data_IF_572780217023
#
_entry.id   IF_572780217023
#
_cell.length_a   1.000
_cell.length_b   1.000
_cell.length_c   1.000
_cell.angle_alpha   90.00
_cell.angle_beta   90.00
_cell.angle_gamma   90.00
#
_symmetry.space_group_name_H-M   'P 1'
#
loop_
_entity.id
_entity.type
_entity.pdbx_description
1 polymer ?
2 non-polymer ?
3 non-polymer ?
4 water ?
#
# COMPACT_ATOMS: atom_id res chain seq x y z
N UNK A 29 -16.49 23.60 11.49
CA UNK A 29 -17.33 22.41 11.41
C UNK A 29 -16.53 21.21 10.96
N UNK A 30 -16.66 20.12 11.69
CA UNK A 30 -15.93 18.88 11.36
C UNK A 30 -16.55 18.26 10.12
N UNK A 31 -15.76 17.86 9.12
CA UNK A 31 -16.34 17.15 7.98
C UNK A 31 -16.77 15.74 8.37
N UNK A 32 -17.70 15.21 7.57
CA UNK A 32 -18.18 13.85 7.82
C UNK A 32 -17.01 12.88 7.78
N UNK A 33 -17.04 11.91 8.68
CA UNK A 33 -16.06 10.84 8.65
C UNK A 33 -16.74 9.55 9.08
N UNK A 34 -16.18 8.40 8.73
CA UNK A 34 -16.83 7.14 9.09
C UNK A 34 -16.72 6.85 10.59
N UNK A 35 -17.82 6.37 11.16
CA UNK A 35 -17.92 6.06 12.58
C UNK A 35 -17.79 4.57 12.87
N UNK A 36 -17.98 3.73 11.87
CA UNK A 36 -17.84 2.29 12.03
C UNK A 36 -17.36 1.73 10.71
N UNK A 37 -16.95 0.46 10.73
CA UNK A 37 -16.26 -0.10 9.57
C UNK A 37 -17.19 -0.12 8.34
N UNK A 38 -18.49 -0.32 8.53
CA UNK A 38 -19.41 -0.37 7.39
C UNK A 38 -19.63 1.01 6.77
N UNK A 39 -19.34 2.09 7.49
CA UNK A 39 -19.46 3.43 6.94
C UNK A 39 -18.49 3.67 5.79
N UNK A 40 -17.43 2.86 5.66
CA UNK A 40 -16.56 3.03 4.51
C UNK A 40 -17.26 2.72 3.19
N UNK A 41 -18.42 2.07 3.24
CA UNK A 41 -19.27 1.91 2.06
C UNK A 41 -19.56 3.24 1.40
N UNK A 42 -19.66 4.32 2.17
CA UNK A 42 -19.98 5.63 1.64
C UNK A 42 -18.75 6.44 1.27
N UNK A 43 -17.57 6.03 1.72
CA UNK A 43 -16.30 6.62 1.31
C UNK A 43 -15.76 5.91 0.08
N UNK A 44 -15.77 4.58 0.13
CA UNK A 44 -15.12 3.76 -0.89
C UNK A 44 -15.67 4.07 -2.27
N UNK A 45 -16.98 4.29 -2.37
CA UNK A 45 -17.60 4.60 -3.65
C UNK A 45 -17.70 6.11 -3.86
N UNK A 46 -16.59 6.80 -3.59
CA UNK A 46 -16.39 8.20 -3.95
C UNK A 46 -15.13 8.33 -4.80
N UNK A 47 -14.93 7.41 -5.74
CA UNK A 47 -13.69 7.39 -6.51
C UNK A 47 -13.58 8.64 -7.36
N UNK A 48 -12.46 9.35 -7.20
CA UNK A 48 -12.21 10.54 -7.99
C UNK A 48 -11.70 10.19 -9.38
N UNK A 49 -10.93 9.11 -9.50
CA UNK A 49 -10.38 8.70 -10.79
C UNK A 49 -10.41 7.18 -10.85
N UNK A 50 -11.23 6.65 -11.76
CA UNK A 50 -11.51 5.21 -11.78
C UNK A 50 -10.34 4.44 -12.37
N UNK A 51 -10.18 3.20 -11.90
CA UNK A 51 -9.07 2.37 -12.34
C UNK A 51 -9.15 1.96 -13.79
N UNK A 52 -10.32 2.08 -14.41
CA UNK A 52 -10.46 1.76 -15.83
C UNK A 52 -10.07 2.93 -16.72
N UNK A 53 -10.21 4.18 -16.23
CA UNK A 53 -9.82 5.35 -17.00
C UNK A 53 -8.31 5.55 -16.80
N UNK A 54 -7.54 4.93 -17.69
CA UNK A 54 -6.11 4.82 -17.55
C UNK A 54 -5.40 6.13 -17.89
N UNK A 55 -4.20 6.28 -17.33
CA UNK A 55 -3.33 7.40 -17.67
C UNK A 55 -2.96 7.34 -19.15
N UNK A 56 -2.73 8.52 -19.73
CA UNK A 56 -2.33 8.57 -21.14
C UNK A 56 -1.06 7.76 -21.38
N UNK A 57 -0.13 7.79 -20.43
CA UNK A 57 1.13 7.07 -20.54
C UNK A 57 1.03 5.62 -20.04
N UNK A 58 -0.17 5.13 -19.78
CA UNK A 58 -0.33 3.77 -19.29
C UNK A 58 0.07 2.77 -20.36
N UNK A 59 0.76 1.70 -20.00
CA UNK A 59 1.12 0.68 -21.00
C UNK A 59 -0.07 0.05 -21.70
N UNK A 60 -1.21 -0.03 -21.04
CA UNK A 60 -2.38 -0.62 -21.67
C UNK A 60 -3.38 0.40 -22.16
N UNK A 61 -2.91 1.63 -22.43
CA UNK A 61 -3.83 2.70 -22.82
C UNK A 61 -4.53 2.39 -24.13
N UNK A 62 -3.87 1.67 -25.03
CA UNK A 62 -4.44 1.31 -26.31
C UNK A 62 -4.94 -0.14 -26.35
N UNK A 63 -4.75 -0.90 -25.29
CA UNK A 63 -5.11 -2.32 -25.27
C UNK A 63 -6.58 -2.42 -24.87
N UNK A 64 -7.45 -2.67 -25.86
CA UNK A 64 -8.88 -2.73 -25.57
C UNK A 64 -9.22 -3.91 -24.67
N UNK A 65 -8.50 -5.03 -24.82
CA UNK A 65 -8.76 -6.18 -23.95
C UNK A 65 -8.40 -5.83 -22.51
N UNK A 66 -7.23 -5.23 -22.29
CA UNK A 66 -6.84 -4.85 -20.93
C UNK A 66 -7.82 -3.84 -20.35
N UNK A 67 -8.34 -2.90 -21.16
CA UNK A 67 -9.30 -1.92 -20.66
C UNK A 67 -10.56 -2.60 -20.14
N UNK A 68 -11.08 -3.58 -20.88
CA UNK A 68 -12.27 -4.29 -20.42
C UNK A 68 -11.97 -5.05 -19.12
N UNK A 69 -10.77 -5.64 -19.04
CA UNK A 69 -10.36 -6.34 -17.82
C UNK A 69 -10.29 -5.40 -16.62
N UNK A 70 -9.77 -4.18 -16.83
CA UNK A 70 -9.75 -3.20 -15.74
C UNK A 70 -11.17 -2.79 -15.34
N UNK A 71 -12.05 -2.60 -16.32
CA UNK A 71 -13.44 -2.27 -16.01
C UNK A 71 -14.09 -3.38 -15.20
N UNK A 72 -13.74 -4.63 -15.50
CA UNK A 72 -14.24 -5.75 -14.71
C UNK A 72 -13.78 -5.63 -13.26
N UNK A 73 -12.48 -5.38 -13.03
CA UNK A 73 -11.99 -5.26 -11.66
C UNK A 73 -12.63 -4.08 -10.94
N UNK A 74 -12.83 -2.97 -11.65
CA UNK A 74 -13.38 -1.78 -11.01
C UNK A 74 -14.85 -1.98 -10.64
N UNK A 75 -15.61 -2.69 -11.47
CA UNK A 75 -16.99 -3.01 -11.13
C UNK A 75 -17.05 -3.93 -9.91
N UNK A 76 -16.11 -4.86 -9.78
CA UNK A 76 -16.09 -5.72 -8.59
C UNK A 76 -15.97 -4.89 -7.33
N UNK A 77 -15.06 -3.91 -7.34
CA UNK A 77 -14.88 -3.08 -6.15
C UNK A 77 -16.08 -2.16 -5.93
N UNK A 78 -16.61 -1.60 -7.02
CA UNK A 78 -17.74 -0.68 -6.93
C UNK A 78 -18.97 -1.35 -6.34
N UNK A 79 -19.20 -2.61 -6.69
CA UNK A 79 -20.32 -3.37 -6.16
C UNK A 79 -20.06 -3.97 -4.78
N UNK A 80 -18.83 -3.94 -4.30
CA UNK A 80 -18.51 -4.52 -3.00
C UNK A 80 -19.12 -3.70 -1.88
N UNK A 81 -19.68 -4.39 -0.89
CA UNK A 81 -20.17 -3.76 0.34
C UNK A 81 -19.54 -4.45 1.54
N UNK A 82 -19.26 -3.68 2.58
CA UNK A 82 -18.72 -4.27 3.81
C UNK A 82 -19.59 -5.43 4.28
N UNK A 83 -18.93 -6.50 4.73
CA UNK A 83 -19.56 -7.74 5.09
C UNK A 83 -19.47 -8.79 4.00
N UNK A 84 -19.31 -8.36 2.74
CA UNK A 84 -19.19 -9.29 1.63
C UNK A 84 -17.87 -10.05 1.72
N UNK A 85 -17.83 -11.33 1.34
CA UNK A 85 -16.54 -11.92 0.98
C UNK A 85 -15.99 -11.22 -0.25
N UNK A 86 -14.70 -10.96 -0.25
CA UNK A 86 -14.13 -10.27 -1.42
C UNK A 86 -14.19 -11.22 -2.62
N UNK A 87 -14.75 -10.81 -3.75
CA UNK A 87 -14.91 -11.74 -4.88
C UNK A 87 -13.58 -12.34 -5.30
N UNK A 88 -13.58 -13.65 -5.48
CA UNK A 88 -12.38 -14.33 -5.92
C UNK A 88 -12.30 -14.29 -7.44
N UNK A 89 -11.09 -14.10 -7.94
CA UNK A 89 -10.88 -13.79 -9.34
C UNK A 89 -10.06 -14.91 -9.98
N UNK A 90 -10.45 -15.31 -11.18
CA UNK A 90 -9.62 -16.21 -11.97
C UNK A 90 -8.67 -15.36 -12.80
N UNK A 91 -7.42 -15.25 -12.36
CA UNK A 91 -6.44 -14.49 -13.12
C UNK A 91 -6.06 -15.27 -14.38
N UNK A 92 -5.66 -14.53 -15.42
CA UNK A 92 -5.23 -15.18 -16.65
C UNK A 92 -3.78 -15.65 -16.53
N UNK A 93 -3.41 -16.63 -17.36
CA UNK A 93 -2.03 -17.11 -17.30
C UNK A 93 -1.05 -15.99 -17.65
N UNK A 94 -1.47 -15.05 -18.51
CA UNK A 94 -0.69 -13.84 -18.73
C UNK A 94 -0.52 -13.05 -17.44
N UNK A 95 -1.59 -12.93 -16.65
CA UNK A 95 -1.50 -12.18 -15.40
C UNK A 95 -0.66 -12.93 -14.37
N UNK A 96 -0.80 -14.25 -14.32
CA UNK A 96 0.02 -15.08 -13.43
C UNK A 96 1.49 -14.91 -13.76
N UNK A 97 1.82 -14.90 -15.05
CA UNK A 97 3.20 -14.79 -15.48
C UNK A 97 3.81 -13.46 -15.07
N UNK A 98 3.05 -12.38 -15.19
CA UNK A 98 3.52 -11.07 -14.80
C UNK A 98 3.83 -11.04 -13.30
N UNK A 99 2.90 -11.53 -12.48
CA UNK A 99 3.17 -11.69 -11.06
C UNK A 99 4.40 -12.53 -10.82
N UNK A 100 4.49 -13.70 -11.49
CA UNK A 100 5.61 -14.58 -11.27
C UNK A 100 6.95 -13.91 -11.49
N UNK A 101 7.05 -13.11 -12.56
CA UNK A 101 8.31 -12.45 -12.87
C UNK A 101 8.68 -11.47 -11.77
N UNK A 102 7.74 -10.60 -11.39
CA UNK A 102 7.94 -9.66 -10.28
C UNK A 102 8.28 -10.41 -8.99
N UNK A 103 7.54 -11.47 -8.70
CA UNK A 103 7.76 -12.25 -7.48
C UNK A 103 9.19 -12.79 -7.41
N UNK A 104 9.66 -13.41 -8.50
CA UNK A 104 11.00 -13.99 -8.53
C UNK A 104 12.08 -12.96 -8.20
N UNK A 105 12.03 -11.81 -8.87
CA UNK A 105 13.12 -10.85 -8.78
C UNK A 105 13.14 -10.15 -7.44
N UNK A 106 11.97 -9.75 -6.94
CA UNK A 106 11.94 -9.09 -5.63
C UNK A 106 12.38 -10.05 -4.53
N UNK A 107 12.05 -11.33 -4.64
CA UNK A 107 12.39 -12.25 -3.56
C UNK A 107 13.90 -12.45 -3.47
N UNK A 108 14.62 -12.26 -4.58
CA UNK A 108 16.07 -12.30 -4.53
C UNK A 108 16.62 -11.18 -3.67
N UNK A 109 15.94 -10.03 -3.65
CA UNK A 109 16.42 -8.84 -2.96
C UNK A 109 15.97 -8.72 -1.51
N UNK A 110 14.80 -9.23 -1.16
CA UNK A 110 14.25 -9.04 0.19
C UNK A 110 15.24 -9.40 1.31
N UNK A 111 15.94 -10.55 1.28
CA UNK A 111 16.79 -10.88 2.44
C UNK A 111 17.85 -9.82 2.73
N UNK A 112 18.34 -9.13 1.71
CA UNK A 112 19.38 -8.13 1.89
C UNK A 112 18.84 -6.71 1.91
N UNK A 113 17.54 -6.54 1.73
CA UNK A 113 16.96 -5.20 1.69
C UNK A 113 15.85 -4.99 2.70
N UNK A 114 14.94 -5.96 2.85
CA UNK A 114 13.75 -5.71 3.65
C UNK A 114 14.04 -5.74 5.15
N UNK A 115 13.21 -5.03 5.91
CA UNK A 115 13.31 -5.03 7.36
C UNK A 115 12.92 -6.41 7.91
N UNK A 116 13.27 -6.64 9.18
CA UNK A 116 13.10 -7.97 9.77
C UNK A 116 11.63 -8.31 9.94
N UNK A 117 10.78 -7.31 10.18
CA UNK A 117 9.35 -7.59 10.30
C UNK A 117 8.79 -8.10 8.98
N UNK A 118 9.22 -7.50 7.86
CA UNK A 118 8.79 -7.99 6.56
C UNK A 118 9.23 -9.43 6.35
N UNK A 119 10.50 -9.72 6.60
CA UNK A 119 11.03 -11.03 6.31
C UNK A 119 10.37 -12.10 7.18
N UNK A 120 9.91 -11.72 8.37
CA UNK A 120 9.31 -12.68 9.28
C UNK A 120 7.93 -13.11 8.79
N UNK A 121 7.17 -12.20 8.18
CA UNK A 121 5.80 -12.52 7.83
C UNK A 121 5.65 -13.05 6.41
N UNK A 122 6.62 -12.79 5.54
CA UNK A 122 6.52 -13.31 4.17
C UNK A 122 6.38 -14.83 4.13
N UNK A 123 7.19 -15.62 4.84
CA UNK A 123 6.99 -17.08 4.78
C UNK A 123 5.64 -17.54 5.29
N UNK A 124 5.04 -16.81 6.24
CA UNK A 124 3.70 -17.19 6.72
C UNK A 124 2.66 -17.01 5.64
N UNK A 125 2.83 -16.03 4.76
CA UNK A 125 1.89 -15.82 3.65
C UNK A 125 2.06 -16.86 2.55
N UNK A 126 3.28 -17.35 2.32
CA UNK A 126 3.44 -18.45 1.39
C UNK A 126 2.75 -19.70 1.91
N UNK A 127 2.79 -19.89 3.24
CA UNK A 127 2.19 -21.07 3.85
C UNK A 127 0.67 -20.99 3.81
N UNK A 128 0.10 -19.86 4.24
CA UNK A 128 -1.33 -19.78 4.48
C UNK A 128 -2.12 -19.13 3.35
N UNK A 129 -1.51 -18.28 2.53
CA UNK A 129 -2.26 -17.53 1.51
C UNK A 129 -1.88 -17.86 0.08
N UNK A 130 -0.99 -18.83 -0.15
CA UNK A 130 -0.71 -19.25 -1.51
C UNK A 130 0.22 -18.35 -2.29
N UNK A 131 1.12 -17.65 -1.60
CA UNK A 131 2.14 -16.84 -2.25
C UNK A 131 3.12 -17.77 -2.96
N UNK A 132 3.03 -17.84 -4.28
CA UNK A 132 3.91 -18.67 -5.09
C UNK A 132 4.16 -17.96 -6.41
N UNK A 133 5.29 -18.29 -7.04
CA UNK A 133 5.56 -17.74 -8.37
C UNK A 133 4.42 -18.04 -9.35
N UNK A 134 3.78 -19.20 -9.21
CA UNK A 134 2.76 -19.62 -10.16
C UNK A 134 1.34 -19.42 -9.63
N UNK A 135 1.14 -18.54 -8.65
CA UNK A 135 -0.19 -18.34 -8.08
C UNK A 135 -0.29 -16.93 -7.53
N UNK A 136 -1.29 -16.17 -8.00
CA UNK A 136 -1.60 -14.86 -7.44
C UNK A 136 -2.56 -15.08 -6.28
N UNK A 137 -2.20 -14.66 -5.06
CA UNK A 137 -3.10 -14.83 -3.91
C UNK A 137 -4.41 -14.07 -4.11
N UNK A 138 -5.47 -14.60 -3.51
CA UNK A 138 -6.76 -13.93 -3.48
C UNK A 138 -6.82 -12.97 -2.31
N UNK A 139 -7.46 -11.82 -2.54
CA UNK A 139 -7.59 -10.81 -1.49
C UNK A 139 -8.40 -11.32 -0.30
N UNK A 140 -9.42 -12.15 -0.55
CA UNK A 140 -10.20 -12.68 0.55
C UNK A 140 -9.35 -13.52 1.50
N UNK A 141 -8.49 -14.39 0.96
CA UNK A 141 -7.62 -15.21 1.80
C UNK A 141 -6.66 -14.35 2.60
N UNK A 142 -6.03 -13.39 1.92
CA UNK A 142 -5.11 -12.49 2.59
C UNK A 142 -5.85 -11.69 3.66
N UNK A 143 -7.08 -11.29 3.36
CA UNK A 143 -7.82 -10.50 4.35
C UNK A 143 -8.13 -11.35 5.57
N UNK A 144 -8.48 -12.61 5.37
CA UNK A 144 -8.75 -13.48 6.52
C UNK A 144 -7.48 -13.73 7.33
N UNK A 145 -6.33 -13.79 6.67
CA UNK A 145 -5.08 -13.93 7.41
C UNK A 145 -4.81 -12.70 8.26
N UNK A 146 -4.96 -11.51 7.67
CA UNK A 146 -4.69 -10.28 8.40
C UNK A 146 -5.65 -10.09 9.57
N UNK A 147 -6.90 -10.51 9.42
CA UNK A 147 -7.86 -10.34 10.52
C UNK A 147 -7.40 -11.12 11.74
N UNK A 148 -6.89 -12.33 11.54
CA UNK A 148 -6.40 -13.12 12.66
C UNK A 148 -5.13 -12.52 13.26
N UNK A 149 -4.22 -12.06 12.41
CA UNK A 149 -2.93 -11.58 12.90
C UNK A 149 -3.06 -10.25 13.63
N UNK A 150 -3.69 -9.25 12.99
CA UNK A 150 -3.70 -7.89 13.51
C UNK A 150 -5.08 -7.24 13.50
N UNK A 151 -6.12 -7.95 13.11
CA UNK A 151 -7.41 -7.33 12.88
C UNK A 151 -7.46 -6.43 11.66
N UNK A 152 -6.42 -6.39 10.85
CA UNK A 152 -6.51 -5.69 9.58
C UNK A 152 -7.36 -6.51 8.61
N UNK A 153 -8.03 -5.80 7.69
CA UNK A 153 -8.81 -6.41 6.64
C UNK A 153 -8.59 -5.63 5.36
N UNK A 154 -9.06 -6.23 4.26
CA UNK A 154 -8.90 -5.71 2.91
C UNK A 154 -10.26 -5.27 2.38
N UNK A 155 -10.28 -4.16 1.64
CA UNK A 155 -11.45 -3.77 0.87
C UNK A 155 -10.99 -3.51 -0.56
N UNK A 156 -11.53 -4.20 -1.56
CA UNK A 156 -11.17 -3.87 -2.95
C UNK A 156 -11.61 -2.45 -3.29
N UNK A 157 -10.74 -1.73 -4.00
CA UNK A 157 -10.96 -0.32 -4.31
C UNK A 157 -10.95 -0.15 -5.83
N UNK A 158 -11.91 0.62 -6.34
CA UNK A 158 -12.07 0.80 -7.79
C UNK A 158 -11.27 1.96 -8.35
N UNK A 159 -10.46 2.63 -7.54
CA UNK A 159 -9.57 3.63 -8.07
C UNK A 159 -9.15 4.60 -6.99
N UNK A 160 -8.58 5.72 -7.45
CA UNK A 160 -8.05 6.74 -6.56
C UNK A 160 -9.16 7.36 -5.71
N UNK A 161 -8.92 7.39 -4.41
CA UNK A 161 -9.78 8.07 -3.45
C UNK A 161 -9.09 9.32 -2.94
N UNK A 162 -9.88 10.25 -2.40
CA UNK A 162 -9.28 11.39 -1.73
C UNK A 162 -8.39 10.91 -0.59
N UNK A 163 -7.34 11.64 -0.24
CA UNK A 163 -6.53 11.24 0.92
C UNK A 163 -7.35 11.09 2.19
N UNK A 164 -8.37 11.93 2.39
CA UNK A 164 -9.24 11.77 3.55
C UNK A 164 -9.91 10.40 3.54
N UNK A 165 -10.51 10.01 2.41
CA UNK A 165 -11.25 8.74 2.40
C UNK A 165 -10.31 7.55 2.47
N UNK A 166 -9.19 7.60 1.72
CA UNK A 166 -8.25 6.48 1.75
C UNK A 166 -7.69 6.27 3.14
N UNK A 167 -7.21 7.34 3.77
CA UNK A 167 -6.67 7.21 5.11
C UNK A 167 -7.76 6.86 6.13
N UNK A 168 -9.01 7.27 5.89
CA UNK A 168 -10.06 6.96 6.86
C UNK A 168 -10.25 5.46 7.02
N UNK A 169 -9.98 4.68 5.97
CA UNK A 169 -10.06 3.24 6.09
C UNK A 169 -9.16 2.70 7.17
N UNK A 170 -7.91 3.17 7.23
CA UNK A 170 -6.95 2.69 8.23
C UNK A 170 -7.49 2.84 9.65
N UNK A 171 -8.35 3.84 9.90
CA UNK A 171 -8.90 4.02 11.24
C UNK A 171 -9.59 2.77 11.74
N UNK A 172 -10.13 1.95 10.83
CA UNK A 172 -10.78 0.70 11.17
C UNK A 172 -9.96 -0.49 10.74
N UNK A 173 -8.65 -0.29 10.54
CA UNK A 173 -7.73 -1.32 10.08
C UNK A 173 -8.19 -1.93 8.76
N UNK A 174 -8.70 -1.09 7.88
CA UNK A 174 -9.10 -1.50 6.53
C UNK A 174 -8.11 -0.91 5.55
N UNK A 175 -7.50 -1.74 4.72
CA UNK A 175 -6.61 -1.28 3.67
C UNK A 175 -7.35 -1.37 2.34
N UNK A 176 -7.56 -0.22 1.70
CA UNK A 176 -8.17 -0.20 0.37
C UNK A 176 -7.15 -0.71 -0.65
N UNK A 177 -7.51 -1.80 -1.33
CA UNK A 177 -6.57 -2.61 -2.10
C UNK A 177 -7.00 -2.70 -3.57
N UNK A 178 -6.05 -2.51 -4.49
CA UNK A 178 -6.34 -2.77 -5.89
C UNK A 178 -6.23 -4.26 -6.16
N UNK A 179 -7.08 -4.75 -7.09
CA UNK A 179 -7.21 -6.16 -7.38
C UNK A 179 -6.69 -6.52 -8.75
N UNK A 180 -6.44 -5.55 -9.61
CA UNK A 180 -5.99 -5.80 -10.96
C UNK A 180 -4.47 -6.04 -10.97
N UNK A 181 -4.00 -6.58 -12.09
CA UNK A 181 -2.58 -6.85 -12.31
C UNK A 181 -2.08 -5.85 -13.34
N UNK A 182 -0.85 -5.38 -13.17
CA UNK A 182 -0.27 -4.46 -14.13
C UNK A 182 -0.25 -5.09 -15.52
N UNK A 183 -0.15 -4.24 -16.54
CA UNK A 183 -0.10 -4.69 -17.92
C UNK A 183 1.10 -5.59 -18.17
N UNK A 184 0.88 -6.70 -18.88
CA UNK A 184 1.93 -7.67 -19.14
C UNK A 184 3.02 -7.11 -20.03
N UNK A 185 2.69 -6.14 -20.89
CA UNK A 185 3.69 -5.56 -21.79
C UNK A 185 4.85 -4.97 -21.01
N UNK A 186 4.55 -4.20 -19.97
CA UNK A 186 5.57 -3.57 -19.13
C UNK A 186 5.40 -4.05 -17.70
N UNK A 187 6.14 -5.07 -17.26
CA UNK A 187 5.98 -5.61 -15.92
C UNK A 187 6.71 -4.85 -14.83
N UNK A 188 7.51 -3.85 -15.18
CA UNK A 188 8.14 -2.98 -14.18
C UNK A 188 7.47 -1.62 -14.12
N UNK A 189 6.19 -1.55 -14.49
CA UNK A 189 5.43 -0.31 -14.47
C UNK A 189 4.99 -0.03 -13.04
N UNK A 190 5.66 0.90 -12.38
CA UNK A 190 5.49 1.18 -10.96
C UNK A 190 4.62 2.39 -10.59
N UNK A 191 4.33 3.35 -11.48
CA UNK A 191 3.54 4.52 -11.04
C UNK A 191 2.19 4.21 -10.41
N UNK A 192 1.40 3.32 -11.00
CA UNK A 192 0.15 3.14 -10.27
C UNK A 192 0.21 1.86 -9.44
N UNK A 193 -0.49 1.81 -8.31
CA UNK A 193 -0.53 0.56 -7.54
C UNK A 193 -1.33 -0.49 -8.27
N UNK A 194 -0.80 -1.70 -8.31
CA UNK A 194 -1.57 -2.86 -8.75
C UNK A 194 -1.56 -3.89 -7.62
N UNK A 195 -2.20 -5.02 -7.86
CA UNK A 195 -2.33 -5.99 -6.78
C UNK A 195 -1.00 -6.62 -6.42
N UNK A 196 -0.03 -6.64 -7.34
CA UNK A 196 1.31 -7.12 -7.02
C UNK A 196 1.95 -6.25 -5.95
N UNK A 197 1.81 -4.93 -6.08
CA UNK A 197 2.28 -3.99 -5.07
C UNK A 197 1.56 -4.17 -3.73
N UNK A 198 0.26 -4.34 -3.77
CA UNK A 198 -0.48 -4.55 -2.53
C UNK A 198 0.01 -5.81 -1.81
N UNK A 199 0.15 -6.91 -2.54
CA UNK A 199 0.36 -8.20 -1.89
C UNK A 199 1.81 -8.39 -1.42
N UNK A 200 2.77 -7.88 -2.18
CA UNK A 200 4.19 -7.99 -1.85
C UNK A 200 4.71 -6.76 -1.11
N UNK A 201 4.05 -5.62 -1.27
CA UNK A 201 4.49 -4.40 -0.64
C UNK A 201 3.82 -4.17 0.70
N UNK A 202 2.49 -4.20 0.76
CA UNK A 202 1.79 -3.78 1.97
C UNK A 202 1.51 -4.92 2.93
N UNK A 203 1.00 -6.05 2.42
CA UNK A 203 0.41 -7.06 3.30
C UNK A 203 1.37 -7.60 4.33
N UNK A 204 2.62 -7.99 4.01
CA UNK A 204 3.48 -8.58 5.04
C UNK A 204 3.68 -7.68 6.25
N UNK A 205 3.64 -6.37 6.08
CA UNK A 205 3.77 -5.51 7.24
C UNK A 205 2.44 -5.23 7.94
N UNK A 206 1.31 -5.26 7.21
CA UNK A 206 0.03 -5.18 7.91
C UNK A 206 -0.19 -6.36 8.84
N UNK A 207 0.54 -7.45 8.65
CA UNK A 207 0.46 -8.60 9.55
C UNK A 207 1.33 -8.41 10.80
N UNK A 208 2.03 -7.28 10.93
CA UNK A 208 2.90 -7.03 12.08
C UNK A 208 2.19 -6.11 13.06
N UNK A 209 1.95 -6.55 14.31
CA UNK A 209 1.19 -5.70 15.25
C UNK A 209 1.72 -4.28 15.41
N UNK A 210 3.04 -4.10 15.60
CA UNK A 210 3.57 -2.76 15.81
C UNK A 210 3.31 -1.86 14.61
N UNK A 211 3.41 -2.42 13.40
CA UNK A 211 3.15 -1.63 12.19
C UNK A 211 1.66 -1.37 12.00
N UNK A 212 0.83 -2.38 12.30
CA UNK A 212 -0.62 -2.20 12.21
C UNK A 212 -1.09 -1.11 13.16
N UNK A 213 -0.48 -1.02 14.35
CA UNK A 213 -0.85 0.06 15.25
C UNK A 213 -0.42 1.41 14.69
N UNK A 214 0.80 1.49 14.15
CA UNK A 214 1.28 2.72 13.53
C UNK A 214 0.36 3.18 12.41
N UNK A 215 0.01 2.26 11.51
CA UNK A 215 -0.87 2.59 10.40
C UNK A 215 -2.24 3.05 10.88
N UNK A 216 -2.87 2.30 11.80
CA UNK A 216 -4.18 2.68 12.26
C UNK A 216 -4.18 4.07 12.88
N UNK A 217 -3.11 4.43 13.60
CA UNK A 217 -3.11 5.72 14.27
C UNK A 217 -3.00 6.88 13.29
N UNK A 218 -2.41 6.65 12.11
CA UNK A 218 -2.54 7.63 11.04
C UNK A 218 -4.01 7.78 10.66
N UNK A 219 -4.70 6.65 10.50
CA UNK A 219 -6.12 6.68 10.16
C UNK A 219 -6.95 7.40 11.19
N UNK A 220 -6.71 7.11 12.46
CA UNK A 220 -7.48 7.75 13.53
C UNK A 220 -7.26 9.26 13.55
N UNK A 221 -6.01 9.69 13.33
CA UNK A 221 -5.69 11.10 13.41
C UNK A 221 -6.37 11.92 12.32
N UNK A 222 -6.68 11.30 11.18
CA UNK A 222 -7.26 12.06 10.08
C UNK A 222 -8.77 12.17 10.17
N UNK A 223 -9.42 11.38 11.03
CA UNK A 223 -10.87 11.37 11.08
C UNK A 223 -11.41 12.72 11.49
N UNK A 224 -12.11 13.39 10.57
CA UNK A 224 -12.65 14.71 10.86
C UNK A 224 -11.64 15.81 11.00
N UNK A 225 -10.38 15.55 10.66
CA UNK A 225 -9.33 16.54 10.72
C UNK A 225 -9.46 17.53 9.56
N UNK A 226 -8.85 18.71 9.73
CA UNK A 226 -8.87 19.73 8.69
C UNK A 226 -8.21 19.20 7.42
N UNK A 227 -8.52 19.86 6.29
CA UNK A 227 -7.91 19.46 5.02
C UNK A 227 -6.40 19.60 5.07
N UNK A 228 -5.90 20.62 5.79
CA UNK A 228 -4.47 20.80 5.96
C UNK A 228 -3.85 19.62 6.69
N UNK A 229 -4.44 19.25 7.84
CA UNK A 229 -3.92 18.14 8.63
C UNK A 229 -4.00 16.81 7.88
N UNK A 230 -5.04 16.61 7.06
CA UNK A 230 -5.14 15.40 6.26
C UNK A 230 -3.98 15.33 5.27
N UNK A 231 -3.65 16.44 4.61
CA UNK A 231 -2.58 16.41 3.63
C UNK A 231 -1.24 16.14 4.28
N UNK A 232 -1.02 16.68 5.49
CA UNK A 232 0.24 16.42 6.20
C UNK A 232 0.34 14.96 6.63
N UNK A 233 -0.77 14.39 7.12
CA UNK A 233 -0.78 12.98 7.47
C UNK A 233 -0.55 12.12 6.24
N UNK A 234 -1.16 12.49 5.11
CA UNK A 234 -0.92 11.76 3.87
C UNK A 234 0.55 11.77 3.49
N UNK A 235 1.24 12.91 3.70
CA UNK A 235 2.64 13.00 3.32
C UNK A 235 3.51 12.14 4.25
N UNK A 236 3.19 12.12 5.54
CA UNK A 236 3.91 11.24 6.47
C UNK A 236 3.66 9.78 6.17
N UNK A 237 2.41 9.44 5.83
CA UNK A 237 2.08 8.10 5.35
C UNK A 237 2.94 7.71 4.16
N UNK A 238 3.07 8.62 3.19
CA UNK A 238 3.81 8.31 1.97
C UNK A 238 5.26 7.95 2.27
N UNK A 239 5.92 8.74 3.13
CA UNK A 239 7.34 8.56 3.43
C UNK A 239 7.57 7.60 4.58
N UNK A 240 6.53 6.91 5.05
CA UNK A 240 6.69 5.77 5.96
C UNK A 240 6.10 4.52 5.33
N UNK A 241 4.76 4.38 5.33
CA UNK A 241 4.09 3.19 4.83
C UNK A 241 4.49 2.87 3.39
N UNK A 242 4.67 3.90 2.56
CA UNK A 242 4.93 3.63 1.14
C UNK A 242 6.42 3.66 0.78
N UNK A 243 7.23 4.56 1.37
CA UNK A 243 8.63 4.68 0.95
C UNK A 243 9.58 4.78 2.14
N UNK A 244 9.21 4.20 3.27
CA UNK A 244 9.99 4.36 4.48
C UNK A 244 11.21 3.46 4.52
N UNK A 245 12.25 3.97 5.16
CA UNK A 245 13.44 3.23 5.56
C UNK A 245 13.50 3.19 7.07
N UNK A 246 14.08 2.13 7.61
CA UNK A 246 14.25 2.01 9.05
C UNK A 246 15.63 1.45 9.36
N UNK A 247 16.13 1.79 10.55
CA UNK A 247 17.44 1.37 10.99
C UNK A 247 17.30 0.21 11.95
N UNK A 248 17.97 -0.90 11.65
CA UNK A 248 17.87 -2.12 12.45
C UNK A 248 19.26 -2.70 12.63
N UNK A 249 19.68 -2.86 13.88
CA UNK A 249 21.01 -3.37 14.20
C UNK A 249 22.07 -2.61 13.41
N UNK A 250 21.92 -1.28 13.35
CA UNK A 250 22.87 -0.43 12.66
C UNK A 250 22.75 -0.37 11.15
N UNK A 251 21.86 -1.15 10.55
CA UNK A 251 21.72 -1.21 9.10
C UNK A 251 20.51 -0.44 8.65
N UNK A 252 20.58 0.09 7.43
CA UNK A 252 19.39 0.66 6.79
C UNK A 252 18.60 -0.45 6.10
N UNK A 253 17.31 -0.54 6.42
CA UNK A 253 16.45 -1.55 5.82
C UNK A 253 15.21 -0.88 5.25
N UNK A 254 14.49 -1.60 4.39
CA UNK A 254 13.32 -1.06 3.70
C UNK A 254 12.04 -1.57 4.37
N UNK A 255 11.09 -0.67 4.61
CA UNK A 255 9.74 -1.11 4.94
C UNK A 255 8.63 -0.46 4.10
N UNK A 256 8.94 0.54 3.29
CA UNK A 256 7.90 1.16 2.46
C UNK A 256 7.46 0.23 1.34
N UNK A 257 6.14 0.08 1.19
CA UNK A 257 5.54 -0.85 0.24
C UNK A 257 5.87 -0.49 -1.21
N UNK A 258 6.02 0.80 -1.52
CA UNK A 258 6.36 1.19 -2.88
C UNK A 258 7.77 0.78 -3.26
N UNK A 259 8.68 0.78 -2.29
CA UNK A 259 10.01 0.24 -2.53
C UNK A 259 10.01 -1.27 -2.62
N UNK A 260 9.24 -1.94 -1.75
CA UNK A 260 9.28 -3.40 -1.69
C UNK A 260 8.63 -4.06 -2.91
N UNK A 261 7.88 -3.31 -3.71
CA UNK A 261 7.31 -3.83 -4.95
C UNK A 261 7.98 -3.26 -6.19
N UNK A 262 9.04 -2.45 -6.05
CA UNK A 262 9.75 -1.86 -7.18
C UNK A 262 11.18 -2.37 -7.18
N UNK A 263 11.53 -3.20 -8.16
CA UNK A 263 12.86 -3.79 -8.20
C UNK A 263 13.93 -2.69 -8.27
N UNK A 264 13.75 -1.75 -9.19
CA UNK A 264 14.78 -0.73 -9.42
C UNK A 264 14.98 0.15 -8.19
N UNK A 265 13.88 0.67 -7.62
CA UNK A 265 14.00 1.61 -6.51
C UNK A 265 14.35 0.92 -5.19
N UNK A 266 13.96 -0.36 -5.02
CA UNK A 266 14.40 -1.11 -3.85
C UNK A 266 15.92 -1.12 -3.77
N UNK A 267 16.58 -1.43 -4.90
CA UNK A 267 18.04 -1.37 -4.97
C UNK A 267 18.55 0.05 -4.80
N UNK A 268 17.89 1.03 -5.45
CA UNK A 268 18.35 2.42 -5.34
C UNK A 268 18.31 2.90 -3.90
N UNK A 269 17.33 2.46 -3.13
CA UNK A 269 17.11 3.00 -1.79
C UNK A 269 18.31 2.75 -0.88
N UNK A 270 18.83 1.52 -0.88
CA UNK A 270 19.95 1.17 -0.02
C UNK A 270 21.30 1.28 -0.72
N UNK A 271 21.38 2.06 -1.79
CA UNK A 271 22.64 2.39 -2.44
C UNK A 271 23.11 3.78 -2.02
N UNK A 272 24.40 4.02 -2.21
CA UNK A 272 24.99 5.27 -1.79
C UNK A 272 24.69 6.47 -2.64
N UNK A 273 23.79 6.35 -3.63
CA UNK A 273 23.45 7.45 -4.52
C UNK A 273 22.15 8.14 -4.12
N UNK A 274 21.59 7.80 -2.96
CA UNK A 274 20.31 8.33 -2.54
C UNK A 274 20.48 9.16 -1.26
N UNK A 275 19.74 10.28 -1.19
CA UNK A 275 19.80 11.14 -0.02
C UNK A 275 18.83 10.63 1.05
N UNK A 276 19.24 10.76 2.31
CA UNK A 276 18.53 10.14 3.43
C UNK A 276 18.49 11.11 4.60
N UNK A 277 17.31 11.29 5.19
CA UNK A 277 17.08 12.15 6.34
C UNK A 277 16.35 11.37 7.43
N UNK A 278 16.55 11.73 8.69
CA UNK A 278 15.78 11.08 9.76
C UNK A 278 14.30 11.45 9.66
N UNK A 279 13.44 10.48 9.98
CA UNK A 279 12.00 10.74 9.97
C UNK A 279 11.67 11.75 11.07
N UNK A 280 11.03 12.83 10.66
CA UNK A 280 10.65 13.91 11.56
C UNK A 280 9.41 14.51 10.94
N UNK A 281 8.23 14.24 11.48
CA UNK A 281 6.98 14.64 10.81
C UNK A 281 6.92 16.11 10.42
N UNK A 282 7.43 17.01 11.25
CA UNK A 282 7.33 18.44 10.92
C UNK A 282 8.19 18.80 9.73
N UNK A 283 9.28 18.07 9.50
CA UNK A 283 10.10 18.26 8.31
C UNK A 283 9.65 17.36 7.18
N UNK A 284 9.24 16.12 7.51
CA UNK A 284 8.83 15.17 6.48
C UNK A 284 7.58 15.65 5.75
N UNK A 285 6.63 16.26 6.46
CA UNK A 285 5.38 16.63 5.81
C UNK A 285 5.55 17.75 4.78
N UNK A 286 6.70 18.41 4.72
CA UNK A 286 6.94 19.42 3.71
C UNK A 286 7.48 18.86 2.41
N UNK A 287 7.84 17.58 2.39
CA UNK A 287 8.50 16.99 1.24
C UNK A 287 7.49 16.64 0.15
N UNK A 288 7.80 17.04 -1.08
CA UNK A 288 6.95 16.71 -2.21
C UNK A 288 6.97 15.20 -2.47
N UNK A 289 5.79 14.65 -2.77
CA UNK A 289 5.65 13.23 -3.10
C UNK A 289 5.76 13.08 -4.61
N UNK A 290 6.83 12.44 -5.06
CA UNK A 290 7.09 12.24 -6.48
C UNK A 290 6.39 10.99 -6.98
N UNK A 291 5.97 11.02 -8.24
CA UNK A 291 5.10 10.00 -8.81
C UNK A 291 5.78 9.25 -9.97
N UNK A 292 6.54 9.95 -10.80
CA UNK A 292 7.01 9.38 -12.04
C UNK A 292 8.51 9.06 -12.05
N UNK A 293 9.22 9.32 -10.95
CA UNK A 293 10.64 8.98 -10.86
C UNK A 293 10.89 8.36 -9.48
N UNK A 294 12.17 8.10 -9.18
CA UNK A 294 12.55 7.75 -7.83
C UNK A 294 12.32 8.92 -6.90
N UNK A 295 12.13 8.63 -5.62
CA UNK A 295 12.05 9.69 -4.64
C UNK A 295 13.39 10.45 -4.59
N UNK A 296 13.30 11.76 -4.34
CA UNK A 296 14.50 12.57 -4.16
C UNK A 296 15.13 12.37 -2.79
N UNK A 297 14.35 11.98 -1.78
CA UNK A 297 14.87 11.71 -0.45
C UNK A 297 14.00 10.64 0.20
N UNK A 298 14.65 9.82 1.04
CA UNK A 298 13.96 8.82 1.85
C UNK A 298 14.19 9.16 3.32
N UNK A 299 13.16 8.93 4.14
CA UNK A 299 13.24 9.23 5.56
C UNK A 299 13.39 7.94 6.35
N UNK A 300 14.28 7.95 7.34
CA UNK A 300 14.60 6.76 8.12
C UNK A 300 13.93 6.85 9.48
N UNK A 301 13.08 5.88 9.78
CA UNK A 301 12.51 5.73 11.10
C UNK A 301 13.41 4.85 11.94
N UNK A 302 13.54 5.19 13.23
CA UNK A 302 14.37 4.39 14.12
C UNK A 302 13.75 3.03 14.40
N UNK A 303 12.42 2.97 14.47
CA UNK A 303 11.64 1.76 14.65
C UNK A 303 10.18 2.15 14.40
N UNK A 304 9.31 1.14 14.24
CA UNK A 304 7.90 1.45 14.05
C UNK A 304 7.31 2.07 15.31
N UNK A 305 7.75 1.60 16.46
CA UNK A 305 7.28 2.14 17.73
C UNK A 305 7.69 3.59 17.89
N UNK A 306 8.91 3.93 17.46
CA UNK A 306 9.37 5.31 17.57
C UNK A 306 8.67 6.21 16.58
N UNK A 307 8.51 5.75 15.33
CA UNK A 307 7.75 6.54 14.35
C UNK A 307 6.35 6.82 14.88
N UNK A 308 5.71 5.81 15.49
CA UNK A 308 4.39 5.99 16.07
C UNK A 308 4.40 7.05 17.16
N UNK A 309 5.43 7.03 18.02
CA UNK A 309 5.58 8.06 19.04
C UNK A 309 5.77 9.45 18.42
N UNK A 310 6.56 9.54 17.35
CA UNK A 310 6.76 10.84 16.71
C UNK A 310 5.45 11.37 16.14
N UNK A 311 4.67 10.49 15.50
CA UNK A 311 3.38 10.93 14.96
C UNK A 311 2.42 11.35 16.06
N UNK A 312 2.48 10.70 17.23
CA UNK A 312 1.61 11.11 18.32
C UNK A 312 1.90 12.55 18.73
N UNK A 313 3.18 12.88 18.91
CA UNK A 313 3.55 14.26 19.24
C UNK A 313 3.16 15.21 18.12
N UNK A 314 3.31 14.79 16.86
CA UNK A 314 3.02 15.65 15.73
C UNK A 314 1.53 15.96 15.60
N UNK A 315 0.68 14.94 15.71
CA UNK A 315 -0.75 15.14 15.45
C UNK A 315 -1.39 16.07 16.46
N UNK A 316 -0.84 16.12 17.68
CA UNK A 316 -1.38 17.03 18.69
C UNK A 316 -1.22 18.48 18.27
N UNK A 317 -0.23 18.79 17.45
CA UNK A 317 0.00 20.17 17.05
C UNK A 317 -0.84 20.56 15.84
N UNK A 318 -1.38 19.60 15.11
CA UNK A 318 -2.11 19.90 13.89
C UNK A 318 -3.61 19.76 14.11
#
# INVERSE_FOLDING_TARGET
MKHHHHHHHGAAGTSLYKKAGENLYFQGSVPWFPKKISDLDHCANRVLMYGSELDADHPGFKDNVYRKRRKYFADLAMNYKHGDPIPKVEFTEEEIKTWGTVFQELNKLYPTHACREYLKNLPLLSKYCGYREDNIPQLEDVSNFLKERTGFSIRPVAGYLSPRDFLSGLAFRVFHCTQYVRHSSDPFYTPEPDTCHELLGHVPLLAEPSFAQFSQEIGLASLGASEEAVQKLATCYFFTVEFGLCKQDGQLRVFGAGLLSSISELKHALSGHAKVKPFDPKITCKQECLITTFQDVYFVSESFEDAKEKMREFTKTIKRPFGVKY
#
